data_IF_402411540355
#
_entry.id   IF_402411540355
#
_cell.length_a   1.000
_cell.length_b   1.000
_cell.length_c   1.000
_cell.angle_alpha   90.00
_cell.angle_beta   90.00
_cell.angle_gamma   90.00
#
_symmetry.space_group_name_H-M   'P 1'
#
loop_
_entity.id
_entity.type
_entity.pdbx_description
1 polymer ?
#
# COMPACT_ATOMS: atom_id res chain seq x y z
N UNK A 1 -7.44 -3.89 20.83
CA UNK A 1 -6.38 -4.13 19.78
C UNK A 1 -6.85 -4.92 18.65
N UNK A 2 -6.62 -4.50 17.15
CA UNK A 2 -7.34 -5.63 15.96
C UNK A 2 -6.07 -6.02 15.66
N UNK A 3 -6.24 -7.24 15.14
CA UNK A 3 -4.68 -7.78 14.15
C UNK A 3 -4.70 -7.42 12.84
N UNK A 4 -4.12 -7.21 12.31
CA UNK A 4 -4.42 -6.54 10.80
C UNK A 4 -3.29 -6.86 9.56
N UNK A 5 -3.79 -7.69 8.52
CA UNK A 5 -2.95 -8.37 7.61
C UNK A 5 -1.78 -7.73 7.28
N UNK A 6 -0.43 -7.64 7.34
CA UNK A 6 0.62 -6.99 7.06
C UNK A 6 0.72 -6.80 5.25
N UNK A 7 0.71 -5.76 4.95
CA UNK A 7 1.23 -5.64 3.45
C UNK A 7 1.80 -5.71 2.67
N UNK A 8 2.64 -6.43 1.43
CA UNK A 8 3.44 -6.49 0.41
C UNK A 8 3.18 -6.20 -0.32
N UNK A 9 4.62 -6.18 -1.64
CA UNK A 9 4.49 -5.92 -2.84
C UNK A 9 3.72 -6.92 -3.74
N UNK A 10 3.49 -6.66 -4.20
CA UNK A 10 2.15 -6.84 -4.92
C UNK A 10 0.79 -7.27 -4.83
N UNK A 11 0.60 -6.45 -2.78
CA UNK A 11 -0.84 -6.69 -2.60
C UNK A 11 -1.48 -5.60 -3.12
N UNK A 12 -3.18 -5.21 -3.09
CA UNK A 12 -3.91 -4.15 -4.25
C UNK A 12 -4.42 -3.42 -3.36
N UNK A 13 -5.09 -2.29 -3.87
CA UNK A 13 -5.29 -1.33 -2.83
C UNK A 13 -7.09 -1.16 -3.47
N UNK A 14 -8.08 -0.55 -3.07
CA UNK A 14 -9.29 -0.31 -3.56
C UNK A 14 -9.25 0.45 -5.00
N UNK A 15 -10.30 -0.48 -5.70
CA UNK A 15 -10.17 0.04 -7.51
C UNK A 15 -10.05 1.52 -7.93
N UNK A 16 -9.22 2.02 -8.61
CA UNK A 16 -9.16 3.69 -9.40
C UNK A 16 -9.68 3.16 -10.72
N UNK A 17 -9.05 4.03 -12.03
CA UNK A 17 -9.29 3.45 -13.20
C UNK A 17 -8.73 2.28 -13.16
N UNK A 18 -7.63 2.08 -12.71
CA UNK A 18 -7.20 0.53 -12.38
C UNK A 18 -6.77 0.32 -11.40
N UNK A 19 -6.73 -0.57 -10.57
CA UNK A 19 -6.09 -1.35 -10.04
C UNK A 19 -4.50 -0.99 -9.08
N UNK A 20 -4.85 -0.15 -7.73
CA UNK A 20 -3.33 0.61 -7.70
C UNK A 20 -2.81 -0.93 -6.61
N UNK A 21 -1.39 -1.06 -6.79
CA UNK A 21 -0.72 -2.46 -7.24
C UNK A 21 0.64 -1.64 -5.82
N UNK A 22 0.38 -2.39 -4.88
CA UNK A 22 2.24 -1.92 -4.07
C UNK A 22 3.10 -2.68 -4.80
N UNK A 23 4.39 -1.57 -4.74
CA UNK A 23 5.73 -1.88 -5.62
C UNK A 23 7.09 -1.86 -5.17
N UNK A 24 7.08 -0.91 -4.34
CA UNK A 24 8.06 -0.90 -3.46
C UNK A 24 7.60 -1.79 -2.02
N UNK A 25 8.77 -1.91 -1.68
CA UNK A 25 8.66 -2.56 -0.46
C UNK A 25 10.62 -2.49 0.54
N UNK A 26 10.66 -2.81 1.43
CA UNK A 26 11.71 -3.43 2.40
C UNK A 26 12.20 -4.21 1.71
N UNK A 27 14.27 -3.64 1.05
CA UNK A 27 14.57 -4.48 0.49
C UNK A 27 15.24 -5.66 1.46
N UNK A 28 15.71 -6.29 2.27
CA UNK A 28 15.44 -7.39 3.13
C UNK A 28 14.57 -7.54 4.13
N UNK A 29 13.63 -7.32 3.71
CA UNK A 29 12.58 -7.61 5.30
C UNK A 29 11.39 -8.48 4.30
N UNK A 30 11.10 -9.50 4.87
CA UNK A 30 10.31 -9.84 3.82
C UNK A 30 9.09 -10.62 4.90
N UNK A 31 7.72 -11.01 4.04
CA UNK A 31 6.50 -11.69 5.02
C UNK A 31 5.89 -12.59 3.47
N UNK A 32 6.05 -14.01 3.88
CA UNK A 32 5.39 -15.17 3.31
C UNK A 32 6.07 -14.86 1.45
N UNK A 33 7.69 -14.62 1.60
CA UNK A 33 8.52 -14.48 0.39
C UNK A 33 8.22 -13.09 -0.45
N UNK A 34 7.78 -12.08 -0.11
CA UNK A 34 7.04 -10.95 -0.71
C UNK A 34 7.46 -9.85 0.21
N UNK A 35 8.62 -8.93 -0.27
CA UNK A 35 8.91 -7.87 0.51
C UNK A 35 7.93 -6.91 1.42
N UNK A 36 8.41 -6.66 2.65
CA UNK A 36 7.54 -6.14 3.25
C UNK A 36 6.74 -4.56 2.88
N UNK A 37 5.64 -4.27 2.67
CA UNK A 37 5.46 -2.67 2.34
C UNK A 37 5.11 -1.80 4.28
N UNK A 38 6.09 -0.54 3.87
CA UNK A 38 6.00 0.40 4.77
C UNK A 38 5.95 1.77 4.45
N UNK A 39 5.99 2.77 5.45
CA UNK A 39 5.13 4.09 4.98
C UNK A 39 6.32 4.79 4.25
N UNK A 40 5.74 5.37 3.10
CA UNK A 40 7.25 6.17 2.20
C UNK A 40 6.84 5.25 0.65
N UNK A 41 6.94 3.90 0.72
CA UNK A 41 6.97 2.83 -0.09
C UNK A 41 5.61 2.84 -1.15
N UNK A 42 6.08 3.01 -2.51
CA UNK A 42 5.11 3.14 -3.69
C UNK A 42 4.83 2.06 -4.50
N UNK A 43 3.03 2.46 -5.21
CA UNK A 43 2.44 1.62 -6.03
C UNK A 43 3.32 1.63 -6.70
N UNK A 44 2.77 0.43 -7.81
CA UNK A 44 3.24 0.58 -9.64
C UNK A 44 2.35 1.76 -9.78
N UNK A 45 2.66 2.15 -11.30
CA UNK A 45 1.82 3.14 -11.65
C UNK A 45 0.39 2.77 -12.39
N UNK A 46 -0.39 3.50 -11.40
CA UNK A 46 -1.98 3.15 -12.02
C UNK A 46 -2.65 4.18 -12.34
N UNK A 47 -3.81 4.28 -12.90
CA UNK A 47 -4.82 5.08 -13.16
C UNK A 47 -5.55 5.71 -12.67
N UNK A 48 -5.58 7.44 -12.50
CA UNK A 48 -7.19 7.87 -11.71
C UNK A 48 -7.38 8.58 -12.49
N UNK A 49 -8.62 8.86 -12.02
CA UNK A 49 -10.17 9.50 -12.87
C UNK A 49 -9.44 11.18 -12.71
N UNK A 50 -8.86 12.19 -13.45
CA UNK A 50 -8.80 14.11 -13.36
C UNK A 50 -9.72 14.56 -14.00
N UNK A 51 -10.31 15.60 -13.87
CA UNK A 51 -10.89 16.76 -14.68
C UNK A 51 -10.43 17.24 -15.76
N UNK A 52 -11.40 16.36 -16.94
CA UNK A 52 -10.30 16.59 -18.39
C UNK A 52 -11.19 16.24 -19.71
N UNK A 53 -12.40 16.70 -19.63
CA UNK A 53 -13.30 16.61 -18.38
C UNK A 53 -13.50 15.62 -17.50
N UNK A 54 -12.89 14.46 -17.71
CA UNK A 54 -12.71 13.09 -17.02
C UNK A 54 -11.86 11.96 -17.48
N UNK A 55 -10.67 12.07 -17.35
CA UNK A 55 -9.50 11.21 -17.96
C UNK A 55 -8.61 10.29 -17.25
N UNK A 56 -8.81 9.12 -17.56
CA UNK A 56 -7.30 8.69 -16.49
C UNK A 56 -6.34 8.54 -16.91
N UNK A 57 -5.62 9.45 -16.08
CA UNK A 57 -3.98 9.89 -15.75
C UNK A 57 -3.01 8.61 -15.25
N UNK A 58 -1.80 8.37 -15.55
CA UNK A 58 -1.26 7.71 -15.24
C UNK A 58 -0.41 8.05 -13.68
N UNK A 59 -0.12 7.69 -12.34
CA UNK A 59 0.05 7.96 -11.32
C UNK A 59 0.84 7.24 -10.06
N UNK A 60 1.55 7.34 -9.00
CA UNK A 60 2.26 6.44 -8.31
C UNK A 60 1.36 6.98 -6.56
N UNK A 61 0.85 6.20 -6.22
CA UNK A 61 0.79 6.50 -4.62
C UNK A 61 1.62 6.08 -3.85
N UNK A 62 2.03 6.98 -2.45
CA UNK A 62 2.57 6.21 -1.55
C UNK A 62 1.85 5.98 0.01
N UNK A 63 2.48 5.40 0.23
CA UNK A 63 1.92 4.74 1.67
C UNK A 63 2.14 5.84 2.53
N UNK A 64 1.07 6.64 3.59
CA UNK A 64 1.36 7.41 4.30
C UNK A 64 1.19 6.52 5.37
N UNK A 65 0.26 5.59 6.15
CA UNK A 65 0.13 4.79 7.49
C UNK A 65 0.26 3.96 7.25
N UNK A 66 0.70 3.13 8.79
CA UNK A 66 1.00 1.72 9.06
C UNK A 66 0.83 1.42 10.38
N UNK A 67 1.77 0.37 10.81
CA UNK A 67 1.29 0.26 12.44
C UNK A 67 2.25 0.86 13.29
N UNK A 68 1.56 1.26 14.07
CA UNK A 68 2.42 2.14 15.39
C UNK A 68 3.68 1.35 16.28
N UNK A 69 3.48 -0.05 15.88
CA UNK A 69 4.65 -0.87 16.95
C UNK A 69 5.34 -1.32 16.09
N UNK A 70 4.96 -1.91 14.74
CA UNK A 70 6.28 -3.02 14.11
C UNK A 70 6.32 -1.80 13.01
N UNK A 71 7.67 -2.29 12.70
CA UNK A 71 8.64 -1.77 11.80
C UNK A 71 9.37 -2.77 11.04
N UNK A 72 9.97 -2.51 9.66
CA UNK A 72 10.69 -2.90 8.93
C UNK A 72 11.61 -2.28 8.47
N UNK A 73 12.63 -2.16 8.73
CA UNK A 73 13.97 -1.25 8.48
C UNK A 73 13.65 0.13 8.61
N UNK A 74 13.22 0.25 9.91
CA UNK A 74 12.89 1.85 10.55
C UNK A 74 11.96 2.46 10.28
N UNK A 75 10.67 1.72 9.55
CA UNK A 75 9.55 2.47 8.83
C UNK A 75 8.83 1.19 9.06
N UNK A 76 7.46 2.41 10.05
CA UNK A 76 6.06 1.42 10.30
C UNK A 76 5.96 0.37 8.86
N UNK A 77 5.13 -0.15 9.53
CA UNK A 77 4.68 -1.63 8.40
C UNK A 77 3.41 -1.91 7.97
N UNK A 78 2.50 -1.46 6.69
CA UNK A 78 1.70 -1.25 6.15
C UNK A 78 0.82 -2.35 6.56
N UNK A 79 -0.75 -2.13 7.12
CA UNK A 79 -1.30 -3.31 6.75
C UNK A 79 -2.56 -3.20 6.00
N UNK A 80 -3.50 -3.78 6.27
CA UNK A 80 -4.96 -3.61 5.68
C UNK A 80 -5.75 -2.85 6.30
N UNK A 81 -6.45 -1.73 5.60
CA UNK A 81 -6.64 -0.44 5.99
C UNK A 81 -6.26 0.92 5.60
N UNK A 82 -4.81 0.36 6.10
CA UNK A 82 -3.54 1.48 6.08
C UNK A 82 -3.92 2.05 4.58
N UNK A 83 -3.39 3.45 4.67
CA UNK A 83 -3.58 4.34 3.04
C UNK A 83 -2.64 4.33 2.43
N UNK A 84 -2.53 4.70 1.32
CA UNK A 84 -1.80 5.13 0.61
C UNK A 84 -2.32 6.70 -0.65
N UNK A 85 -1.39 7.49 -0.42
CA UNK A 85 -2.06 8.99 -0.94
C UNK A 85 -1.44 8.82 -2.21
N UNK A 86 -2.67 9.15 -3.04
CA UNK A 86 -2.85 9.09 -4.84
C UNK A 86 -2.94 10.87 -5.14
N UNK A 87 -3.09 10.92 -6.14
CA UNK A 87 -3.18 12.97 -6.91
C UNK A 87 -4.89 13.24 -6.20
N UNK A 88 -5.42 12.37 -6.54
CA UNK A 88 -7.12 12.80 -5.68
C UNK A 88 -7.49 12.45 -4.55
N UNK A 89 -6.64 12.00 -3.47
CA UNK A 89 -6.77 11.25 -2.40
C UNK A 89 -6.21 10.37 -1.72
N UNK A 90 -6.36 9.95 -0.77
CA UNK A 90 -5.90 8.45 0.01
C UNK A 90 -6.65 7.37 -0.41
N UNK A 91 -6.27 5.85 -0.47
CA UNK A 91 -7.46 4.85 -0.05
C UNK A 91 -6.66 3.88 -0.03
N UNK A 92 -7.49 2.76 0.74
CA UNK A 92 -6.81 1.53 1.88
C UNK A 92 -6.37 0.89 1.19
N UNK A 93 -5.32 -0.42 1.63
CA UNK A 93 -4.85 -1.58 1.13
C UNK A 93 -6.01 -2.49 1.59
N UNK A 94 -6.36 -3.22 0.45
CA UNK A 94 -7.39 -4.20 0.58
C UNK A 94 -7.08 -5.38 0.74
N UNK A 95 -5.70 -6.23 0.45
CA UNK A 95 -5.32 -7.68 0.56
C UNK A 95 -3.54 -7.62 0.76
N UNK A 96 -3.89 -8.12 2.21
CA UNK A 96 -2.08 -8.59 2.72
C UNK A 96 -2.06 -10.05 2.93
N UNK A 97 -0.93 -10.25 3.76
CA UNK A 97 -0.18 -11.44 3.96
C UNK A 97 -1.37 -12.29 4.38
N UNK A 98 -1.60 -13.55 4.12
CA UNK A 98 -2.92 -14.33 4.81
C UNK A 98 -2.45 -14.73 6.18
N UNK A 99 -1.42 -15.21 6.34
CA UNK A 99 -0.35 -15.28 7.85
C UNK A 99 0.00 -14.17 8.67
N UNK A 100 0.28 -13.39 8.28
CA UNK A 100 0.82 -12.31 9.22
C UNK A 100 0.27 -11.04 9.38
N UNK A 101 -0.03 -10.99 10.67
CA UNK A 101 -0.53 -9.88 11.37
C UNK A 101 -0.19 -8.89 11.94
N UNK A 102 -0.16 -7.61 12.12
CA UNK A 102 0.60 -6.65 12.61
C UNK A 102 -0.53 -5.71 13.47
N UNK A 103 0.08 -5.23 14.53
CA UNK A 103 -1.45 -4.53 15.66
C UNK A 103 -1.26 -2.65 15.11
#
# INVERSE_FOLDING_TARGET
MSLRAAGRIGDVYINRCTVPVQGTGAPTVFMEQLATSRIGDKTIPYQEIVPCPKCCKTFTATVLSGSPKVFAMGLSVEAIGDKALGITGSFPLLKGAPTVFVI
#
